data_IF_987296844428
#
_entry.id   IF_987296844428
#
_cell.length_a   1.000
_cell.length_b   1.000
_cell.length_c   1.000
_cell.angle_alpha   90.00
_cell.angle_beta   90.00
_cell.angle_gamma   90.00
#
_symmetry.space_group_name_H-M   'P 1'
#
loop_
_entity.id
_entity.type
_entity.pdbx_description
1 polymer ?
#
# COMPACT_ATOMS: atom_id res chain seq x y z
N UNK A 1 52.82 15.97 -48.46
CA UNK A 1 51.55 14.81 -48.05
C UNK A 1 51.20 14.63 -47.18
N UNK A 2 50.66 15.69 -45.73
CA UNK A 2 50.06 15.26 -44.56
C UNK A 2 49.04 14.25 -44.51
N UNK A 3 49.02 12.75 -44.05
CA UNK A 3 47.80 11.67 -43.82
C UNK A 3 47.39 12.11 -42.12
N UNK A 4 46.20 12.69 -42.40
CA UNK A 4 45.34 13.33 -41.25
C UNK A 4 45.01 11.60 -41.22
N UNK A 5 44.99 11.19 -39.71
CA UNK A 5 44.21 9.76 -38.86
C UNK A 5 43.30 10.33 -38.39
N UNK A 6 41.94 9.85 -38.52
CA UNK A 6 40.87 10.20 -37.44
C UNK A 6 40.63 8.48 -36.82
N UNK A 7 41.07 8.78 -35.35
CA UNK A 7 40.35 8.05 -34.36
C UNK A 7 39.22 8.11 -33.76
N UNK A 8 38.21 6.95 -34.19
CA UNK A 8 36.89 6.27 -33.34
C UNK A 8 37.05 6.22 -32.00
N UNK A 9 36.62 6.36 -31.00
CA UNK A 9 36.74 5.20 -29.77
C UNK A 9 34.77 5.35 -29.66
N UNK A 10 34.68 4.20 -29.53
CA UNK A 10 33.58 3.76 -29.02
C UNK A 10 33.44 3.66 -27.63
N UNK A 11 32.39 4.06 -26.35
CA UNK A 11 32.81 3.70 -25.38
C UNK A 11 31.55 2.99 -25.09
N UNK A 12 31.48 1.53 -24.77
CA UNK A 12 30.13 0.54 -23.97
C UNK A 12 30.36 1.14 -22.87
N UNK A 13 28.98 1.02 -22.29
CA UNK A 13 28.56 1.10 -20.45
C UNK A 13 27.95 0.21 -20.47
N UNK A 14 28.72 -0.93 -19.61
CA UNK A 14 27.83 -2.05 -18.65
C UNK A 14 27.42 -1.32 -17.53
N UNK A 15 25.77 -1.15 -17.63
CA UNK A 15 25.35 -1.31 -16.11
C UNK A 15 24.42 -2.64 -15.50
N UNK A 16 24.34 -2.57 -14.11
CA UNK A 16 24.02 -3.49 -13.42
C UNK A 16 23.25 -3.22 -12.81
N UNK A 17 21.95 -3.60 -12.44
CA UNK A 17 20.50 -3.03 -11.74
C UNK A 17 20.93 -4.26 -10.47
N UNK A 18 20.80 -3.75 -9.08
CA UNK A 18 20.59 -5.14 -8.29
C UNK A 18 19.12 -4.61 -7.60
N UNK A 19 17.92 -5.38 -7.78
CA UNK A 19 17.08 -5.60 -7.38
C UNK A 19 16.89 -6.20 -5.75
N UNK A 20 16.95 -6.07 -4.66
CA UNK A 20 16.20 -6.29 -3.45
C UNK A 20 14.86 -7.03 -3.12
N UNK A 21 15.06 -7.84 -3.02
CA UNK A 21 13.52 -8.24 -2.58
C UNK A 21 13.52 -8.52 -1.36
N UNK A 22 12.61 -7.87 -0.59
CA UNK A 22 12.49 -8.20 1.05
C UNK A 22 12.50 -9.12 1.45
N UNK A 23 13.33 -9.87 2.83
CA UNK A 23 12.99 -11.00 3.30
C UNK A 23 11.58 -11.51 3.87
N UNK A 24 11.28 -10.11 4.24
CA UNK A 24 10.14 -10.23 4.99
C UNK A 24 9.22 -9.44 4.64
N UNK A 25 8.25 -9.81 3.72
CA UNK A 25 7.25 -9.54 3.69
C UNK A 25 6.34 -9.92 4.86
N UNK A 26 5.84 -9.04 5.59
CA UNK A 26 5.01 -8.93 6.83
C UNK A 26 3.38 -9.57 6.51
N UNK A 27 2.66 -10.33 6.88
CA UNK A 27 2.00 -10.96 5.96
C UNK A 27 0.33 -10.30 7.44
N UNK A 28 0.68 -9.07 7.11
CA UNK A 28 -0.50 -8.37 8.24
C UNK A 28 -1.86 -8.46 7.40
N UNK A 29 -2.65 -9.12 8.81
CA UNK A 29 -4.36 -9.36 8.08
C UNK A 29 -4.92 -8.51 8.48
N UNK A 30 -5.78 -7.72 8.11
CA UNK A 30 -7.04 -6.75 9.22
C UNK A 30 -8.00 -7.73 9.81
N UNK A 31 -8.01 -7.06 10.97
CA UNK A 31 -8.66 -7.13 11.84
C UNK A 31 -10.24 -7.45 11.94
N UNK A 32 -10.66 -6.62 10.48
CA UNK A 32 -12.34 -6.28 10.96
C UNK A 32 -12.52 -7.44 9.65
N UNK A 33 -11.79 -7.61 8.26
CA UNK A 33 -12.30 -8.35 7.39
C UNK A 33 -11.97 -9.28 7.54
N UNK A 34 -10.30 -10.10 7.94
CA UNK A 34 -10.11 -11.14 8.31
C UNK A 34 -9.63 -11.50 6.77
N UNK A 35 -8.88 -10.26 6.50
CA UNK A 35 -8.28 -10.33 4.45
C UNK A 35 -6.75 -9.98 4.85
N UNK A 36 -5.96 -10.42 4.39
CA UNK A 36 -4.67 -9.80 3.44
C UNK A 36 -4.45 -8.75 3.35
N UNK A 37 -3.87 -7.61 4.20
CA UNK A 37 -3.22 -6.48 4.11
C UNK A 37 -2.28 -5.96 3.29
N UNK A 38 -2.27 -5.28 2.18
CA UNK A 38 -1.18 -5.37 1.26
C UNK A 38 -0.63 -3.65 1.26
N UNK A 39 0.46 -3.66 0.76
CA UNK A 39 0.96 -2.12 0.74
C UNK A 39 0.28 -1.13 -0.10
N UNK A 40 0.61 0.10 0.09
CA UNK A 40 0.29 1.01 -0.81
C UNK A 40 0.25 0.79 -2.28
N UNK A 41 1.60 0.51 -2.27
CA UNK A 41 1.83 0.55 -3.95
C UNK A 41 0.98 -1.13 -4.02
N UNK A 42 0.76 -1.88 -3.67
CA UNK A 42 0.55 -3.05 -4.13
C UNK A 42 -1.19 -2.92 -4.39
N UNK A 43 -1.70 -1.86 -3.61
CA UNK A 43 -3.09 -1.53 -3.39
C UNK A 43 -3.72 -0.47 -4.43
N UNK A 44 -2.46 -0.02 -4.81
CA UNK A 44 -2.46 0.85 -5.94
C UNK A 44 -2.71 0.28 -7.57
N UNK A 45 -2.00 -0.66 -7.46
CA UNK A 45 -1.79 -1.72 -8.51
C UNK A 45 -3.04 -2.55 -8.68
N UNK A 46 -3.49 -3.01 -7.79
CA UNK A 46 -4.30 -4.45 -7.43
C UNK A 46 -5.67 -3.63 -7.83
N UNK A 47 -6.18 -2.52 -7.45
CA UNK A 47 -7.39 -1.86 -7.42
C UNK A 47 -7.53 -0.53 -8.27
N UNK A 48 -5.93 -0.49 -9.60
CA UNK A 48 -5.95 0.87 -10.21
C UNK A 48 -6.13 2.26 -9.44
N UNK A 49 -6.27 2.41 -8.64
CA UNK A 49 -6.07 3.75 -7.58
C UNK A 49 -4.46 4.45 -7.47
N UNK A 50 -4.63 5.72 -7.06
CA UNK A 50 -3.28 6.85 -7.05
C UNK A 50 -3.18 6.40 -5.61
N UNK A 51 -1.61 6.19 -5.60
CA UNK A 51 -1.56 6.69 -4.36
C UNK A 51 -1.95 7.75 -3.07
N UNK A 52 -2.42 8.78 -3.29
CA UNK A 52 -3.01 9.93 -3.40
C UNK A 52 -4.28 9.54 -2.70
N UNK A 53 -5.15 8.98 -3.45
CA UNK A 53 -6.60 8.47 -3.42
C UNK A 53 -6.94 7.78 -1.90
N UNK A 54 -5.38 6.34 -1.92
CA UNK A 54 -5.09 5.75 -1.02
C UNK A 54 -4.91 6.35 0.31
N UNK A 55 -3.95 7.14 0.31
CA UNK A 55 -3.86 8.00 1.72
C UNK A 55 -4.53 9.18 2.13
N UNK A 56 -5.36 9.46 1.36
CA UNK A 56 -6.72 10.06 1.51
C UNK A 56 -8.10 9.52 1.93
N UNK A 57 -7.84 8.17 1.60
CA UNK A 57 -9.24 7.13 2.14
C UNK A 57 -8.97 6.20 4.02
N UNK A 58 -7.71 6.45 3.80
CA UNK A 58 -6.93 6.64 5.41
C UNK A 58 -7.07 7.67 6.20
N UNK A 59 -6.50 9.05 5.56
CA UNK A 59 -6.53 9.90 6.57
C UNK A 59 -8.34 10.21 6.99
N UNK A 60 -9.04 9.95 5.85
CA UNK A 60 -10.99 10.14 6.51
C UNK A 60 -11.13 8.90 7.01
N UNK A 61 -10.23 8.14 7.54
CA UNK A 61 -10.56 6.82 8.22
C UNK A 61 -11.72 5.91 7.37
N UNK A 62 -11.96 5.96 6.60
CA UNK A 62 -12.73 5.18 5.15
C UNK A 62 -12.20 4.12 5.08
N UNK A 63 -10.95 4.21 5.49
CA UNK A 63 -9.74 2.67 4.87
C UNK A 63 -9.56 1.84 6.18
N UNK A 64 -9.89 0.45 6.44
CA UNK A 64 -8.73 0.02 7.39
C UNK A 64 -7.48 -0.29 7.45
N UNK A 65 -6.51 0.24 7.82
CA UNK A 65 -5.00 0.52 7.99
C UNK A 65 -3.93 -0.03 8.94
N UNK A 66 -2.94 -0.11 8.71
CA UNK A 66 -2.18 -0.82 9.88
C UNK A 66 -0.82 -0.39 9.57
N UNK A 67 -0.02 0.59 10.37
CA UNK A 67 1.50 0.50 10.40
C UNK A 67 2.25 -0.15 11.24
N UNK A 68 3.08 -0.66 10.48
CA UNK A 68 4.66 -0.70 11.00
C UNK A 68 5.12 -0.09 11.97
N UNK A 69 5.90 -0.95 12.97
CA UNK A 69 6.73 0.19 13.19
C UNK A 69 7.80 0.61 12.46
N UNK A 70 8.51 0.12 11.53
CA UNK A 70 9.02 0.88 10.57
C UNK A 70 8.66 1.85 9.41
N UNK A 71 7.58 2.41 9.95
CA UNK A 71 6.34 3.10 9.27
C UNK A 71 6.18 2.71 7.53
N UNK A 72 5.66 1.48 7.57
CA UNK A 72 4.76 1.00 6.58
C UNK A 72 3.79 1.03 6.51
N UNK A 73 3.11 1.02 5.75
CA UNK A 73 1.46 1.58 5.77
C UNK A 73 1.15 0.08 4.70
N UNK A 74 0.16 -0.41 5.59
CA UNK A 74 -0.56 -1.41 5.16
C UNK A 74 -2.26 -1.27 4.88
N UNK A 75 -2.92 -1.56 3.51
CA UNK A 75 -4.51 -1.05 4.07
C UNK A 75 -5.00 -2.48 3.03
N UNK A 76 -6.38 -2.28 3.62
CA UNK A 76 -6.94 -3.34 3.57
C UNK A 76 -7.69 -3.52 2.12
N UNK A 77 -7.86 -3.91 1.21
CA UNK A 77 -8.32 -4.22 -0.22
C UNK A 77 -10.19 -4.40 -0.74
N UNK A 78 -10.00 -4.79 0.80
CA UNK A 78 -11.64 -5.02 0.95
C UNK A 78 -12.74 -3.44 1.13
N UNK A 79 -11.93 -2.81 2.01
CA UNK A 79 -12.19 -1.39 2.75
C UNK A 79 -11.85 -0.44 1.33
N UNK A 80 -10.75 -0.73 0.16
CA UNK A 80 -10.62 0.30 -0.43
C UNK A 80 -11.94 0.36 -1.45
N UNK A 81 -12.36 -1.27 -1.95
CA UNK A 81 -12.94 -1.46 -3.07
C UNK A 81 -14.12 -1.11 -2.59
N UNK A 82 -14.84 -1.16 -1.39
CA UNK A 82 -16.09 -0.70 -0.53
C UNK A 82 -16.17 0.15 -0.52
N UNK A 83 -14.82 1.34 -0.99
CA UNK A 83 -14.96 3.11 -0.65
C UNK A 83 -15.07 3.81 -2.14
N UNK A 84 -14.73 2.76 -2.95
CA UNK A 84 -14.68 2.96 -4.31
C UNK A 84 -16.80 2.87 -5.04
N UNK A 85 -17.24 2.27 -4.72
CA UNK A 85 -18.45 1.76 -5.03
C UNK A 85 -19.31 3.34 -4.77
N UNK A 86 -18.91 4.22 -4.38
CA UNK A 86 -19.82 5.11 -3.87
C UNK A 86 -19.17 6.46 -4.87
N UNK A 87 -19.44 7.08 -5.49
CA UNK A 87 -19.60 8.17 -6.19
C UNK A 87 -20.80 9.07 -6.06
N UNK A 88 -21.97 8.03 -5.34
CA UNK A 88 -22.82 9.11 -4.73
C UNK A 88 -23.42 8.41 -3.50
N UNK A 89 -23.58 9.20 -2.71
CA UNK A 89 -23.91 8.45 -1.11
C UNK A 89 -23.86 7.88 -0.05
N UNK A 90 -22.33 7.80 0.57
CA UNK A 90 -22.50 7.64 2.01
C UNK A 90 -22.58 6.09 2.17
N UNK A 91 -22.03 5.36 1.59
CA UNK A 91 -21.52 3.57 1.80
C UNK A 91 -20.73 3.63 3.21
N UNK A 92 -21.69 3.19 4.31
CA UNK A 92 -21.05 3.57 5.60
C UNK A 92 -20.49 1.69 5.91
N UNK A 93 -19.18 1.57 5.64
CA UNK A 93 -18.48 0.66 6.17
C UNK A 93 -18.73 -0.10 7.34
N UNK A 94 -20.22 -0.79 7.85
CA UNK A 94 -20.51 -1.10 9.09
C UNK A 94 -19.46 -2.09 9.53
N UNK A 95 -18.62 -1.38 10.15
CA UNK A 95 -17.31 -1.39 11.47
C UNK A 95 -17.46 -0.58 13.05
N UNK A 96 -18.52 0.12 12.74
CA UNK A 96 -18.85 0.53 14.39
C UNK A 96 -19.61 -0.34 15.36
N UNK A 97 -19.21 -1.19 15.77
CA UNK A 97 -19.38 -1.26 17.67
C UNK A 97 -18.76 -2.24 18.08
N UNK A 98 -17.69 -1.81 18.93
CA UNK A 98 -17.01 -2.70 19.46
C UNK A 98 -16.24 -1.83 20.07
N UNK A 99 -16.50 -1.04 21.40
CA UNK A 99 -16.38 -0.31 22.48
C UNK A 99 -17.00 -0.86 23.80
N UNK A 100 -15.90 -1.61 24.61
CA UNK A 100 -16.00 -1.48 25.82
C UNK A 100 -17.20 -1.62 26.59
N UNK A 101 -17.85 -2.27 27.40
CA UNK A 101 -18.09 -2.60 28.51
C UNK A 101 -17.19 -3.59 29.21
N UNK A 102 -16.07 -3.50 30.13
CA UNK A 102 -15.80 -4.13 31.15
C UNK A 102 -16.65 -3.33 32.48
N UNK A 103 -17.61 -4.42 32.97
CA UNK A 103 -17.93 -4.41 34.58
C UNK A 103 -17.82 -5.38 35.00
N UNK A 104 -16.73 -5.99 35.77
CA UNK A 104 -16.91 -6.95 37.02
C UNK A 104 -18.11 -6.52 38.32
N UNK A 105 -19.07 -7.85 37.62
CA UNK A 105 -19.23 -8.46 39.21
C UNK A 105 -19.92 -9.48 39.72
N UNK A 106 -18.70 -10.19 40.55
CA UNK A 106 -18.86 -11.43 41.00
C UNK A 106 -19.58 -11.69 42.10
N UNK A 107 -20.90 -11.86 42.15
CA UNK A 107 -21.16 -12.26 43.55
C UNK A 107 -22.36 -13.89 43.59
#
# INVERSE_FOLDING_TARGET
MEIKRTTEILVETERRLVVHQPEHVEHIVCSSCNELMVTTEQAAIILDLSHRAIYQLVENGTAHFAETDTGVLFVCPNSLACCEATTSERGACKSQLGGDEVSTETR
#
